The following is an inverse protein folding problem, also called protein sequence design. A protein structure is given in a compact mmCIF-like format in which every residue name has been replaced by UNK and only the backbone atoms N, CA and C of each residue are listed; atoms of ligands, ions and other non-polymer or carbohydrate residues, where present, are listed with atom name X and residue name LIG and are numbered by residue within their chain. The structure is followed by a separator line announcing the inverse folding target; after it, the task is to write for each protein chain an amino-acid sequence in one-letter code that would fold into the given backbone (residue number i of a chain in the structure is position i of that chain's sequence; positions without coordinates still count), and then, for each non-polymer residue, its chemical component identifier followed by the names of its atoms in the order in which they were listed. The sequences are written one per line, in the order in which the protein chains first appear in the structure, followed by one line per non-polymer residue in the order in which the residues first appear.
data_IF_416937271380
#
_entry.id   IF_416937271380
#
_cell.length_a   1.000
_cell.length_b   1.000
_cell.length_c   1.000
_cell.angle_alpha   90.00
_cell.angle_beta   90.00
_cell.angle_gamma   90.00
#
_symmetry.space_group_name_H-M   'P 1'
#
loop_
_entity.id
_entity.type
_entity.pdbx_description
1 polymer ?
#
# COMPACT_ATOMS: atom_id res chain seq x y z
N UNK A 1 19.25 2.82 -45.03
CA UNK A 1 17.91 2.65 -44.33
C UNK A 1 18.01 1.35 -43.34
N UNK A 2 18.93 1.52 -42.48
CA UNK A 2 19.37 0.42 -41.07
C UNK A 2 19.28 1.38 -39.79
N UNK A 3 19.67 3.11 -40.04
CA UNK A 3 19.33 3.86 -38.86
C UNK A 3 18.36 4.62 -38.43
N UNK A 4 17.02 4.31 -38.88
CA UNK A 4 16.08 5.16 -38.93
C UNK A 4 15.08 4.19 -37.48
N UNK A 5 15.11 2.83 -37.17
CA UNK A 5 15.00 2.00 -36.41
C UNK A 5 15.23 1.58 -35.02
N UNK A 6 16.67 2.29 -34.67
CA UNK A 6 17.19 2.34 -33.97
C UNK A 6 16.94 3.72 -32.78
N UNK A 7 16.72 4.43 -33.48
CA UNK A 7 16.19 5.81 -32.72
C UNK A 7 14.92 6.34 -32.21
N UNK A 8 14.18 5.57 -33.16
CA UNK A 8 12.46 5.01 -32.51
C UNK A 8 12.32 4.54 -31.53
N UNK A 9 13.49 3.36 -31.16
CA UNK A 9 13.48 2.59 -30.17
C UNK A 9 14.14 3.48 -28.65
N UNK A 10 14.95 4.38 -28.97
CA UNK A 10 15.60 5.17 -28.07
C UNK A 10 14.41 6.11 -27.43
N UNK A 11 13.62 6.91 -28.33
CA UNK A 11 12.55 7.71 -27.58
C UNK A 11 11.93 7.34 -26.81
N UNK A 12 11.08 6.45 -27.27
CA UNK A 12 9.98 5.50 -26.81
C UNK A 12 10.05 4.87 -25.53
N UNK A 13 11.60 4.34 -25.22
CA UNK A 13 11.83 4.07 -24.46
C UNK A 13 12.43 4.91 -22.70
N UNK A 14 12.88 6.13 -23.39
CA UNK A 14 12.79 7.09 -22.39
C UNK A 14 11.74 7.76 -21.96
N UNK A 15 10.87 7.70 -23.05
CA UNK A 15 9.17 8.45 -22.46
C UNK A 15 8.55 7.67 -21.56
N UNK A 16 8.38 6.21 -21.69
CA UNK A 16 8.03 5.32 -20.64
C UNK A 16 8.44 5.75 -19.17
N UNK A 17 9.74 5.35 -19.02
CA UNK A 17 10.28 6.28 -17.82
C UNK A 17 10.39 7.30 -17.45
N UNK A 18 10.25 8.45 -18.34
CA UNK A 18 9.68 9.40 -17.81
C UNK A 18 8.07 9.45 -17.42
N UNK A 19 7.28 8.96 -18.13
CA UNK A 19 6.01 8.56 -17.62
C UNK A 19 6.04 8.15 -15.98
N UNK A 20 6.57 6.96 -15.59
CA UNK A 20 6.92 6.33 -14.83
C UNK A 20 7.26 7.50 -13.55
N UNK A 21 8.17 8.29 -13.77
CA UNK A 21 8.47 8.56 -13.02
C UNK A 21 7.76 10.40 -12.52
N UNK A 22 6.71 10.46 -13.55
CA UNK A 22 5.78 11.16 -13.11
C UNK A 22 4.91 10.53 -12.18
N UNK A 23 4.43 9.69 -12.91
CA UNK A 23 3.15 8.78 -12.16
C UNK A 23 3.70 8.68 -10.88
N UNK A 24 4.72 7.86 -10.82
CA UNK A 24 5.66 7.29 -9.02
C UNK A 24 5.73 9.09 -8.20
N UNK A 25 6.22 9.94 -8.77
CA UNK A 25 6.18 11.12 -8.08
C UNK A 25 5.00 11.55 -7.39
N UNK A 26 4.18 11.80 -8.36
CA UNK A 26 2.67 12.50 -8.14
C UNK A 26 2.35 11.21 -6.80
N UNK A 27 2.26 10.16 -6.76
CA UNK A 27 1.86 9.05 -6.38
C UNK A 27 2.21 9.07 -4.67
N UNK A 28 3.93 9.54 -4.56
CA UNK A 28 4.91 10.07 -3.67
C UNK A 28 3.94 11.24 -2.61
N UNK A 29 3.83 11.99 -3.47
CA UNK A 29 3.36 12.93 -2.96
C UNK A 29 1.59 12.92 -2.22
N UNK A 30 1.08 12.46 -2.77
CA UNK A 30 -0.35 11.93 -2.52
C UNK A 30 -0.33 11.33 -1.44
N UNK A 31 0.00 10.55 -1.22
CA UNK A 31 0.21 9.09 -0.38
C UNK A 31 0.85 9.61 0.90
N UNK A 32 1.78 11.00 1.08
CA UNK A 32 1.88 11.79 2.31
C UNK A 32 0.80 11.83 3.14
N UNK A 33 -0.39 11.98 2.62
CA UNK A 33 -1.64 12.57 3.21
C UNK A 33 -2.54 11.05 3.84
N UNK A 34 -1.79 10.11 3.38
CA UNK A 34 -2.17 8.52 3.86
C UNK A 34 -1.78 7.96 5.12
N UNK A 35 -0.43 8.08 5.88
CA UNK A 35 -0.38 8.36 7.05
C UNK A 35 0.04 9.41 8.48
N UNK A 36 -0.35 10.51 7.38
CA UNK A 36 0.24 11.91 8.09
C UNK A 36 -0.23 11.67 9.48
N UNK A 37 -2.10 11.45 10.21
CA UNK A 37 -2.57 11.79 11.16
C UNK A 37 -1.55 10.30 11.92
N UNK A 38 -1.83 8.90 11.25
CA UNK A 38 -0.94 7.16 11.83
C UNK A 38 0.46 7.98 12.35
N UNK A 39 1.24 8.77 11.41
CA UNK A 39 2.86 9.07 11.91
C UNK A 39 2.62 10.09 13.82
N UNK A 40 1.79 10.79 13.71
CA UNK A 40 1.29 11.61 15.03
C UNK A 40 0.43 11.31 15.83
N UNK A 41 -0.51 9.89 15.92
CA UNK A 41 -1.52 9.22 16.51
C UNK A 41 -1.71 9.91 17.63
N UNK A 42 -0.05 9.93 18.55
CA UNK A 42 -0.15 9.51 19.91
C UNK A 42 -0.48 11.33 20.34
N UNK A 43 0.16 12.02 20.09
CA UNK A 43 -0.13 13.62 19.92
C UNK A 43 -1.42 14.00 19.48
N UNK A 44 -1.86 13.14 18.49
CA UNK A 44 -3.29 13.48 17.92
C UNK A 44 -4.35 12.80 19.07
N UNK A 45 -4.27 11.71 19.47
CA UNK A 45 -4.96 11.05 20.33
C UNK A 45 -4.79 11.96 21.89
N UNK A 46 -3.51 12.29 21.93
CA UNK A 46 -3.89 13.10 23.68
C UNK A 46 -4.75 14.36 23.08
N UNK A 47 -4.64 15.50 21.91
CA UNK A 47 -5.45 16.07 21.80
C UNK A 47 -6.98 16.48 21.60
N UNK A 48 -7.52 15.30 21.10
CA UNK A 48 -8.77 14.59 20.55
C UNK A 48 -9.27 13.74 22.07
N UNK A 49 -8.65 13.38 23.34
CA UNK A 49 -8.71 12.83 24.29
C UNK A 49 -9.33 11.29 23.97
N UNK A 50 -8.41 10.76 23.10
CA UNK A 50 -9.08 9.31 22.64
C UNK A 50 -7.94 8.50 23.22
N UNK A 51 -8.71 7.75 23.69
CA UNK A 51 -8.46 6.40 24.54
C UNK A 51 -7.39 5.41 23.18
N UNK A 52 -5.67 4.40 24.31
CA UNK A 52 -5.21 3.92 23.60
C UNK A 52 -5.76 2.80 23.34
N UNK A 53 -6.65 2.39 23.27
CA UNK A 53 -7.52 0.93 22.73
C UNK A 53 -8.44 1.47 20.64
N UNK A 54 -8.64 3.07 21.38
CA UNK A 54 -9.41 3.69 20.09
C UNK A 54 -8.67 4.41 18.93
N UNK A 55 -7.41 4.48 19.55
CA UNK A 55 -6.20 5.36 18.20
C UNK A 55 -6.44 4.65 16.68
N UNK A 56 -6.61 3.41 16.97
CA UNK A 56 -6.54 2.46 15.66
C UNK A 56 -7.45 2.89 14.75
N UNK A 57 -8.91 3.70 15.04
CA UNK A 57 -9.84 4.11 14.03
C UNK A 57 -9.35 5.57 13.47
N UNK A 58 -8.20 6.30 14.07
CA UNK A 58 -7.60 7.31 12.64
C UNK A 58 -7.17 6.61 11.42
N UNK A 59 -6.49 5.41 11.70
CA UNK A 59 -5.99 4.43 10.65
C UNK A 59 -7.28 4.13 10.23
N UNK A 60 -8.28 3.50 10.42
CA UNK A 60 -8.89 2.63 10.08
C UNK A 60 -10.38 3.39 9.54
N UNK A 61 -10.38 4.64 9.46
CA UNK A 61 -11.27 5.64 8.75
C UNK A 61 -10.65 5.83 7.35
N UNK A 62 -9.71 6.04 7.72
CA UNK A 62 -8.94 6.16 5.63
C UNK A 62 -8.75 5.05 4.97
N UNK A 63 -8.78 3.96 5.93
CA UNK A 63 -8.77 2.74 5.17
C UNK A 63 -9.99 2.36 4.50
N UNK A 64 -11.29 2.51 5.45
CA UNK A 64 -12.82 2.85 5.43
C UNK A 64 -13.45 3.42 4.08
N UNK A 65 -12.11 4.70 3.91
CA UNK A 65 -12.78 5.81 2.88
C UNK A 65 -12.43 5.17 1.59
N UNK A 66 -10.90 4.84 1.41
CA UNK A 66 -10.21 4.02 0.44
C UNK A 66 -11.22 3.23 -0.42
N UNK A 67 -11.74 1.89 0.70
CA UNK A 67 -12.30 1.19 -0.30
C UNK A 67 -14.02 1.27 -0.42
N UNK A 68 -14.20 2.08 0.69
CA UNK A 68 -15.68 2.89 -0.17
C UNK A 68 -15.62 3.49 -1.45
N UNK A 69 -14.54 4.31 -1.56
CA UNK A 69 -14.16 5.02 -2.87
C UNK A 69 -14.13 3.86 -4.08
N UNK A 70 -12.81 3.21 -3.90
CA UNK A 70 -12.69 2.33 -5.10
C UNK A 70 -13.74 1.05 -5.02
N UNK A 71 -14.83 0.97 -4.42
CA UNK A 71 -15.92 0.59 -4.61
C UNK A 71 -16.90 1.05 -5.53
N UNK A 72 -17.10 2.38 -4.90
CA UNK A 72 -17.90 3.39 -5.38
C UNK A 72 -17.39 3.89 -7.12
N UNK A 73 -16.34 4.26 -6.92
CA UNK A 73 -15.22 4.38 -8.36
C UNK A 73 -15.77 3.31 -9.57
N UNK A 74 -15.24 2.32 -8.71
CA UNK A 74 -15.57 0.61 -9.62
C UNK A 74 -16.87 0.69 -10.24
N UNK A 75 -18.16 0.28 -9.45
CA UNK A 75 -19.18 0.43 -10.10
C UNK A 75 -20.01 1.03 -10.74
N UNK A 76 -19.60 2.93 -10.97
CA UNK A 76 -19.81 3.36 -11.93
C UNK A 76 -18.99 3.71 -13.16
N UNK A 77 -17.74 3.15 -12.98
CA UNK A 77 -16.56 2.66 -14.13
C UNK A 77 -15.87 4.14 -14.12
N UNK A 78 -15.86 4.67 -13.31
CA UNK A 78 -15.25 5.84 -13.11
C UNK A 78 -14.04 6.56 -13.95
N UNK A 79 -13.02 5.39 -14.03
CA UNK A 79 -11.76 5.42 -14.64
C UNK A 79 -12.00 5.16 -16.33
N UNK A 80 -13.24 4.68 -16.59
CA UNK A 80 -13.42 4.83 -17.84
C UNK A 80 -14.25 6.01 -18.74
N UNK A 81 -15.09 6.46 -17.72
CA UNK A 81 -15.70 8.07 -18.33
C UNK A 81 -15.04 8.84 -18.04
N UNK A 82 -13.93 9.27 -17.41
CA UNK A 82 -13.13 10.40 -16.80
C UNK A 82 -11.66 10.21 -17.02
N UNK A 83 -10.81 10.97 -17.58
CA UNK A 83 -9.27 10.78 -17.92
C UNK A 83 -8.54 10.78 -16.16
N UNK A 84 -8.03 9.54 -16.75
CA UNK A 84 -7.38 8.59 -15.40
C UNK A 84 -6.34 10.16 -14.34
N UNK A 85 -5.84 11.02 -15.50
CA UNK A 85 -5.05 11.90 -14.81
C UNK A 85 -5.91 13.18 -14.39
N UNK A 86 -6.89 13.25 -14.98
CA UNK A 86 -8.14 13.80 -14.17
C UNK A 86 -8.66 13.22 -12.59
N UNK A 87 -9.05 12.76 -12.48
CA UNK A 87 -9.27 12.15 -11.96
C UNK A 87 -8.40 11.78 -10.55
N UNK A 88 -6.59 11.42 -11.01
CA UNK A 88 -5.76 11.74 -9.65
C UNK A 88 -5.66 13.20 -9.65
N UNK A 89 -5.77 14.33 -10.32
CA UNK A 89 -6.05 15.50 -9.91
C UNK A 89 -6.81 16.28 -8.45
N UNK A 90 -8.44 15.71 -8.91
CA UNK A 90 -9.63 15.51 -7.86
C UNK A 90 -9.24 14.71 -6.66
N UNK A 91 -8.72 13.41 -6.76
CA UNK A 91 -8.70 12.96 -5.35
C UNK A 91 -7.15 13.47 -4.98
N UNK A 92 -6.14 14.12 -5.29
CA UNK A 92 -5.21 14.73 -4.32
C UNK A 92 -5.77 15.92 -4.09
N UNK A 93 -6.09 16.50 -4.91
CA UNK A 93 -6.93 17.88 -3.74
C UNK A 93 -7.78 17.59 -2.93
N UNK A 94 -9.28 16.87 -3.10
CA UNK A 94 -9.90 16.08 -2.10
C UNK A 94 -9.60 15.33 -0.80
N UNK A 95 -8.11 15.05 -1.17
CA UNK A 95 -7.33 14.32 -0.03
C UNK A 95 -6.40 15.09 0.96
N UNK A 96 -5.94 16.13 -0.15
CA UNK A 96 -4.79 17.42 0.73
C UNK A 96 -5.75 17.96 1.22
N UNK A 97 -7.23 18.72 1.22
CA UNK A 97 -8.14 19.84 1.74
C UNK A 97 -8.71 18.98 2.84
N UNK A 98 -9.39 17.39 3.11
CA UNK A 98 -9.86 17.15 3.76
C UNK A 98 -8.69 17.33 5.01
N UNK A 99 -7.34 16.50 4.92
CA UNK A 99 -6.52 16.39 5.46
C UNK A 99 -6.21 17.71 5.81
N UNK A 100 -6.27 18.92 5.67
CA UNK A 100 -5.76 20.55 6.02
C UNK A 100 -6.87 20.56 6.85
N UNK A 101 -7.93 20.05 6.77
CA UNK A 101 -8.94 20.40 7.62
C UNK A 101 -8.85 19.86 9.23
N UNK A 102 -8.43 18.53 9.04
CA UNK A 102 -8.51 18.00 10.12
C UNK A 102 -7.49 19.09 11.82
N UNK A 103 -6.60 19.44 11.20
CA UNK A 103 -5.69 20.67 11.88
C UNK A 103 -6.47 21.41 12.14
N UNK A 104 -7.97 21.94 11.96
CA UNK A 104 -8.66 23.49 12.49
C UNK A 104 -9.74 22.40 12.87
N UNK A 105 -10.42 21.49 13.11
CA UNK A 105 -11.22 20.70 13.97
C UNK A 105 -10.58 20.25 15.28
N UNK A 106 -11.84 20.29 15.91
CA UNK A 106 -11.65 19.86 17.74
C UNK A 106 -12.86 18.54 17.88
N UNK A 107 -14.04 18.10 16.89
CA UNK A 107 -14.53 17.07 17.10
C UNK A 107 -14.04 15.93 16.60
N UNK A 108 -13.80 15.05 17.65
CA UNK A 108 -13.22 13.31 17.14
C UNK A 108 -14.33 12.64 15.74
N UNK A 109 -15.37 13.07 15.90
CA UNK A 109 -15.92 12.37 14.61
C UNK A 109 -15.87 13.15 13.70
N UNK A 110 -15.78 14.80 13.13
CA UNK A 110 -15.40 15.18 12.35
C UNK A 110 -14.19 14.87 11.49
N UNK A 111 -13.40 14.52 12.38
CA UNK A 111 -11.80 14.37 12.42
C UNK A 111 -11.77 13.05 11.23
N UNK A 112 -12.53 11.62 11.91
CA UNK A 112 -12.76 11.01 11.39
C UNK A 112 -13.33 10.48 10.18
N UNK A 113 -14.96 11.22 9.94
CA UNK A 113 -15.39 11.71 8.62
C UNK A 113 -14.34 12.53 7.81
N UNK A 114 -13.48 13.51 8.17
CA UNK A 114 -12.71 14.11 7.44
C UNK A 114 -11.19 12.98 6.80
N UNK A 115 -10.75 11.77 7.71
CA UNK A 115 -10.11 11.24 7.28
C UNK A 115 -10.67 9.84 6.72
N UNK A 116 -11.72 9.60 6.60
CA UNK A 116 -12.53 8.75 5.60
C UNK A 116 -12.67 9.51 4.33
N UNK A 117 -12.72 10.68 4.34
CA UNK A 117 -12.74 11.57 2.68
C UNK A 117 -11.42 11.82 1.99
N UNK A 118 -10.44 11.69 3.08
CA UNK A 118 -9.04 11.26 2.59
C UNK A 118 -8.98 9.97 1.85
N UNK A 119 -9.44 8.89 2.33
CA UNK A 119 -9.01 7.79 1.62
C UNK A 119 -9.48 7.92 0.56
N UNK A 120 -11.07 8.32 0.42
CA UNK A 120 -12.23 8.12 -0.43
C UNK A 120 -11.51 8.93 -1.62
N UNK A 121 -10.91 10.04 -1.71
CA UNK A 121 -10.21 11.04 -1.99
C UNK A 121 -8.38 10.08 -2.83
N UNK A 122 -7.86 9.57 -2.06
CA UNK A 122 -7.26 8.46 -2.24
C UNK A 122 -7.19 7.31 -3.31
N UNK A 123 -8.21 7.02 -3.14
CA UNK A 123 -9.38 5.88 -4.18
C UNK A 123 -9.52 5.89 -5.83
N UNK A 124 -9.48 7.34 -5.83
CA UNK A 124 -9.18 7.33 -7.15
C UNK A 124 -7.75 7.93 -8.12
N UNK A 125 -6.49 8.27 -6.92
CA UNK A 125 -5.32 8.23 -7.07
C UNK A 125 -4.33 7.01 -7.61
N UNK A 126 -4.79 6.46 -6.77
CA UNK A 126 -3.41 5.47 -6.83
C UNK A 126 -4.39 4.10 -8.12
N UNK A 127 -5.52 3.64 -8.30
CA UNK A 127 -5.90 2.31 -8.94
C UNK A 127 -5.87 3.77 -10.19
N UNK A 128 -6.29 4.80 -10.93
CA UNK A 128 -5.82 5.29 -11.93
C UNK A 128 -4.54 5.58 -12.84
N UNK A 129 -3.53 5.60 -11.25
CA UNK A 129 -1.56 5.31 -11.71
C UNK A 129 -1.47 4.43 -11.87
N UNK A 130 -2.05 2.81 -11.59
CA UNK A 130 -1.97 1.69 -11.69
C UNK A 130 -2.35 1.47 -13.46
N UNK A 131 -3.71 2.37 -13.90
CA UNK A 131 -3.78 1.84 -15.16
C UNK A 131 -3.16 2.58 -16.20
N UNK A 132 -2.82 3.80 -15.75
CA UNK A 132 -2.22 4.78 -16.66
C UNK A 132 -0.51 4.02 -16.65
N UNK A 133 -0.25 3.12 -15.88
CA UNK A 133 1.44 2.56 -15.79
C UNK A 133 1.13 1.47 -16.78
N UNK A 134 -0.22 0.81 -16.78
CA UNK A 134 0.28 -0.37 -17.64
C UNK A 134 -0.11 -0.20 -19.26
N UNK A 135 -0.73 1.47 -19.60
CA UNK A 135 -0.55 1.56 -20.98
C UNK A 135 0.70 1.78 -21.92
N UNK A 136 1.73 1.97 -20.41
CA UNK A 136 2.93 2.27 -20.87
C UNK A 136 3.81 1.10 -20.17
N UNK A 137 4.03 0.06 -19.91
CA UNK A 137 4.66 -0.90 -19.58
C UNK A 137 3.81 -2.09 -20.01
N UNK A 138 3.59 -3.13 -21.05
CA UNK A 138 3.34 -4.48 -21.74
C UNK A 138 4.50 -5.35 -21.39
N UNK A 139 5.59 -4.75 -20.96
CA UNK A 139 6.87 -5.91 -20.78
C UNK A 139 7.43 -5.20 -19.26
N UNK A 140 8.19 -5.73 -18.65
CA UNK A 140 8.62 -5.44 -17.51
C UNK A 140 7.20 -4.72 -16.42
N UNK A 141 6.62 -5.39 -16.59
CA UNK A 141 5.01 -4.91 -15.51
C UNK A 141 5.42 -5.28 -14.07
N UNK A 142 6.07 -6.50 -13.74
CA UNK A 142 6.42 -6.72 -11.85
C UNK A 142 7.35 -5.23 -11.61
N UNK A 143 8.50 -5.37 -12.47
CA UNK A 143 9.47 -4.09 -12.02
C UNK A 143 8.84 -2.73 -12.17
N UNK A 144 7.41 -2.20 -12.88
CA UNK A 144 7.00 -0.92 -13.24
C UNK A 144 6.60 -1.23 -11.96
N UNK A 145 5.56 -2.09 -11.47
CA UNK A 145 4.31 -1.69 -10.60
C UNK A 145 5.25 -1.84 -9.23
N UNK A 146 6.03 -2.54 -9.02
CA UNK A 146 7.06 -2.92 -7.85
C UNK A 146 7.51 -1.53 -7.47
N UNK A 147 8.27 -0.40 -8.87
CA UNK A 147 8.39 1.27 -8.11
C UNK A 147 7.69 2.01 -7.93
N UNK A 148 6.16 1.22 -8.41
CA UNK A 148 4.64 2.32 -8.14
C UNK A 148 4.42 1.76 -6.70
N UNK A 149 4.40 0.70 -6.38
CA UNK A 149 3.97 0.91 -4.65
C UNK A 149 5.14 1.16 -3.88
N UNK A 150 6.54 0.73 -4.51
CA UNK A 150 7.75 1.96 -4.19
C UNK A 150 7.43 3.31 -3.39
N UNK A 151 6.85 3.72 -4.57
CA UNK A 151 6.48 5.14 -4.39
C UNK A 151 5.42 5.42 -3.59
N UNK A 152 4.33 4.43 -3.31
CA UNK A 152 3.58 5.02 -2.59
C UNK A 152 3.95 4.66 -1.28
N UNK A 153 4.68 3.74 -0.59
CA UNK A 153 5.37 3.35 0.64
C UNK A 153 6.13 4.42 0.88
N UNK A 154 7.11 4.56 0.41
CA UNK A 154 7.77 6.35 0.33
C UNK A 154 6.93 7.58 0.74
N UNK A 155 5.63 7.37 -0.42
CA UNK A 155 4.84 8.41 -0.11
C UNK A 155 4.01 8.82 1.41
N UNK A 156 3.73 7.04 2.09
CA UNK A 156 2.78 6.65 2.70
C UNK A 156 3.80 7.12 4.04
N UNK A 157 5.02 6.71 4.05
CA UNK A 157 5.86 6.81 5.27
C UNK A 157 6.71 8.46 5.25
N UNK A 158 6.67 9.16 4.37
CA UNK A 158 7.49 10.58 4.38
C UNK A 158 6.99 11.66 6.03
N UNK A 159 5.23 11.35 6.06
CA UNK A 159 5.17 12.13 7.36
C UNK A 159 5.34 11.71 8.64
N UNK A 160 6.79 10.40 8.94
CA UNK A 160 7.16 10.32 10.23
C UNK A 160 8.70 10.98 10.07
N UNK A 161 9.44 11.48 9.10
CA UNK A 161 10.38 11.73 9.06
C UNK A 161 10.34 13.84 10.04
N UNK A 162 8.89 13.54 9.88
CA UNK A 162 8.54 15.26 11.01
C UNK A 162 7.92 14.72 12.33
N UNK A 163 7.42 13.37 12.33
CA UNK A 163 6.88 12.86 13.62
C UNK A 163 7.64 13.44 14.69
N UNK A 164 7.73 13.74 16.11
CA UNK A 164 8.14 14.06 17.04
C UNK A 164 9.11 15.41 16.56
N UNK A 165 9.65 15.83 16.20
CA UNK A 165 10.08 16.91 15.69
C UNK A 165 9.14 18.39 15.97
N UNK A 166 8.12 18.28 15.22
CA UNK A 166 7.07 19.76 15.06
C UNK A 166 5.24 19.22 15.50
N UNK A 167 4.96 19.84 15.92
CA UNK A 167 3.31 19.76 16.00
C UNK A 167 2.35 19.10 15.37
N UNK A 168 1.84 18.12 15.39
CA UNK A 168 0.98 17.01 14.95
C UNK A 168 0.30 17.73 13.71
N UNK A 169 -0.45 19.58 14.04
CA UNK A 169 -1.11 20.10 12.86
C UNK A 169 -0.16 20.57 11.78
N UNK A 170 1.05 20.19 12.66
CA UNK A 170 2.16 21.23 11.06
C UNK A 170 2.68 19.89 10.66
N UNK A 171 2.37 18.65 10.84
CA UNK A 171 2.71 17.16 9.73
C UNK A 171 1.49 17.19 8.92
N UNK A 172 0.28 17.54 9.36
CA UNK A 172 -1.27 17.58 8.54
C UNK A 172 -1.05 18.87 7.64
N UNK A 173 -0.70 19.79 7.97
CA UNK A 173 -0.42 21.10 6.72
C UNK A 173 0.45 20.46 5.73
N UNK A 174 2.00 20.17 6.35
CA UNK A 174 2.92 19.57 5.28
C UNK A 174 2.49 18.72 4.34
N UNK A 175 2.14 17.94 5.16
CA UNK A 175 2.05 16.60 4.20
C UNK A 175 0.76 16.53 3.34
N UNK A 176 -0.17 17.52 3.47
CA UNK A 176 -1.15 18.26 2.62
C UNK A 176 -0.41 19.23 1.06
N UNK A 177 0.42 19.95 1.46
CA UNK A 177 1.48 20.88 0.96
C UNK A 177 2.10 19.83 -0.06
N UNK A 178 2.68 19.10 0.18
CA UNK A 178 3.51 17.89 -0.51
C UNK A 178 2.27 17.13 -1.15
N UNK A 179 1.13 16.71 -1.02
CA UNK A 179 0.16 16.31 -1.87
C UNK A 179 -0.66 17.34 -3.18
N UNK A 180 -0.41 18.57 -2.52
CA UNK A 180 -1.17 19.54 -4.07
C UNK A 180 -0.07 19.86 -4.83
N UNK A 181 1.27 19.49 -4.23
CA UNK A 181 2.60 19.76 -5.47
C UNK A 181 2.49 18.23 -6.51
N UNK A 182 1.56 17.50 -6.16
CA UNK A 182 1.23 16.32 -6.87
C UNK A 182 0.60 16.75 -8.07
N UNK A 183 -0.56 17.67 -7.76
CA UNK A 183 -1.73 18.10 -9.20
C UNK A 183 -0.47 18.29 -10.24
N UNK A 184 0.43 19.63 -9.83
CA UNK A 184 1.01 20.17 -11.31
C UNK A 184 1.94 18.97 -11.88
N UNK A 185 2.68 17.60 -11.09
CA UNK A 185 3.26 16.75 -11.74
C UNK A 185 2.80 15.97 -12.32
N UNK A 186 1.00 15.34 -11.80
CA UNK A 186 0.68 14.70 -12.98
C UNK A 186 0.17 15.35 -13.94
N UNK A 187 -0.12 16.76 -14.06
CA UNK A 187 -0.28 17.40 -15.38
C UNK A 187 0.35 17.68 -16.41
N UNK A 188 1.77 17.17 -16.01
CA UNK A 188 3.16 16.96 -16.93
C UNK A 188 3.10 15.66 -18.07
N UNK A 189 1.97 14.34 -17.30
CA UNK A 189 2.14 13.39 -18.23
C UNK A 189 1.54 13.54 -19.09
N UNK A 190 2.46 12.78 -20.62
CA UNK A 190 2.36 12.38 -21.65
C UNK A 190 0.88 11.52 -21.96
N UNK A 191 0.02 11.91 -23.40
CA UNK A 191 -0.58 11.02 -23.86
C UNK A 191 -0.02 9.54 -23.70
N UNK A 192 -0.89 8.84 -23.13
CA UNK A 192 -0.77 7.37 -23.34
C UNK A 192 -0.33 7.17 -24.99
N UNK A 193 0.65 5.90 -25.15
CA UNK A 193 0.55 5.26 -26.28
C UNK A 193 -0.44 4.54 -26.70
N UNK A 194 -0.56 3.45 -25.78
CA UNK A 194 -2.06 2.72 -25.89
C UNK A 194 -3.48 3.04 -25.38
N UNK A 195 -4.68 1.97 -25.82
CA UNK A 195 -5.54 2.02 -25.15
C UNK A 195 -5.85 1.33 -23.38
N UNK A 196 -6.66 2.12 -22.97
CA UNK A 196 -6.33 2.17 -21.63
C UNK A 196 -7.54 0.99 -21.36
N UNK A 197 -7.04 -0.14 -20.45
CA UNK A 197 -7.98 -1.11 -20.27
C UNK A 197 -9.40 -0.91 -19.82
N UNK A 198 -10.95 -1.52 -19.64
CA UNK A 198 -12.17 -1.04 -19.03
C UNK A 198 -11.78 -1.74 -17.29
N UNK A 199 -12.56 -0.81 -16.88
CA UNK A 199 -12.59 -0.85 -15.23
C UNK A 199 -13.88 -1.59 -15.25
N UNK A 200 -14.63 -2.00 -15.85
CA UNK A 200 -16.19 -1.65 -15.49
C UNK A 200 -16.04 -3.21 -14.36
N UNK A 201 -17.17 -2.55 -13.06
CA UNK A 201 -17.23 -3.94 -12.18
C UNK A 201 -19.05 -4.52 -12.68
N UNK A 202 -18.51 -5.68 -12.66
CA UNK A 202 -19.47 -6.47 -12.88
C UNK A 202 -19.78 -7.70 -12.16
N UNK A 203 -20.89 -7.46 -10.82
CA UNK A 203 -21.59 -8.59 -9.81
C UNK A 203 -21.76 -9.41 -10.02
N UNK A 204 -22.52 -9.93 -11.36
CA UNK A 204 -22.92 -11.30 -11.89
C UNK A 204 -21.52 -11.73 -11.78
N UNK A 205 -20.24 -11.44 -12.18
CA UNK A 205 -19.00 -12.21 -12.54
C UNK A 205 -18.67 -12.66 -11.05
N UNK A 206 -18.74 -12.25 -9.62
CA UNK A 206 -18.44 -12.37 -8.73
C UNK A 206 -18.29 -13.67 -7.89
N UNK A 207 -19.69 -14.44 -8.35
CA UNK A 207 -19.58 -16.10 -8.04
C UNK A 207 -18.95 -16.97 -8.78
N UNK A 208 -18.02 -16.42 -10.14
CA UNK A 208 -17.69 -17.31 -10.93
C UNK A 208 -16.16 -16.80 -10.70
N UNK A 209 -15.77 -15.59 -10.11
CA UNK A 209 -14.41 -15.57 -9.85
C UNK A 209 -14.61 -16.18 -8.45
N UNK A 210 -15.17 -16.31 -7.62
CA UNK A 210 -15.09 -16.94 -6.42
C UNK A 210 -14.90 -18.35 -6.35
N UNK A 211 -15.67 -19.06 -7.57
CA UNK A 211 -15.41 -20.35 -7.75
C UNK A 211 -14.02 -20.95 -8.54
N UNK A 212 -13.43 -19.87 -9.23
CA UNK A 212 -12.18 -20.24 -9.88
C UNK A 212 -10.86 -20.41 -8.85
N UNK A 213 -10.46 -21.81 -8.72
CA UNK A 213 -9.52 -22.06 -7.60
C UNK A 213 -8.07 -21.43 -7.71
N UNK A 214 -7.44 -20.83 -8.71
CA UNK A 214 -6.98 -20.22 -9.11
C UNK A 214 -6.27 -18.74 -8.43
N UNK A 215 -7.50 -17.85 -9.36
CA UNK A 215 -7.58 -16.59 -8.98
C UNK A 215 -8.29 -16.77 -7.51
N UNK A 216 -8.92 -17.40 -6.51
CA UNK A 216 -9.03 -17.48 -5.45
C UNK A 216 -8.04 -17.61 -4.63
N UNK A 217 -6.95 -18.50 -5.02
CA UNK A 217 -5.74 -18.69 -4.23
C UNK A 217 -4.63 -17.53 -4.29
N UNK A 218 -4.92 -17.10 -5.51
CA UNK A 218 -3.92 -15.77 -5.37
C UNK A 218 -5.01 -14.18 -4.87
N UNK A 219 -5.89 -14.74 -4.18
CA UNK A 219 -6.60 -13.93 -3.78
C UNK A 219 -6.54 -13.86 -1.99
N UNK A 220 -6.14 -15.15 -1.77
CA UNK A 220 -6.03 -15.88 -0.36
C UNK A 220 -4.63 -15.01 0.31
N UNK A 221 -3.71 -15.03 -0.87
CA UNK A 221 -2.67 -15.02 -0.96
C UNK A 221 -2.61 -13.53 -0.14
N UNK A 222 -3.46 -12.14 -0.98
CA UNK A 222 -3.46 -11.34 -0.92
C UNK A 222 -4.03 -10.46 0.42
N UNK A 223 -4.89 -11.44 0.70
CA UNK A 223 -5.47 -11.04 2.34
C UNK A 223 -4.72 -11.85 3.40
N UNK A 224 -4.39 -12.56 3.10
CA UNK A 224 -3.30 -12.93 4.01
C UNK A 224 -2.08 -11.56 4.51
N UNK A 225 -1.44 -11.06 3.06
CA UNK A 225 -0.86 -10.22 3.23
C UNK A 225 -1.33 -8.67 3.47
N UNK A 226 -2.46 -8.88 3.31
CA UNK A 226 -3.56 -7.48 4.17
C UNK A 226 -3.51 -7.44 5.62
N UNK A 227 -3.54 -8.87 5.80
CA UNK A 227 -3.83 -8.84 7.42
C UNK A 227 -2.52 -8.66 8.25
N UNK A 228 -1.57 -8.81 7.72
CA UNK A 228 -0.39 -8.20 8.06
C UNK A 228 -0.20 -6.38 7.78
N UNK A 229 0.05 -6.56 6.70
CA UNK A 229 0.46 -5.35 6.22
C UNK A 229 0.30 -3.81 6.82
N UNK A 230 -0.93 -3.40 7.18
CA UNK A 230 -1.76 -2.23 7.43
C UNK A 230 -1.34 -1.80 9.12
N UNK A 231 -1.59 -3.49 9.70
CA UNK A 231 -1.94 -3.46 11.07
C UNK A 231 -0.17 -3.28 11.60
N UNK A 232 0.83 -3.81 10.84
CA UNK A 232 2.27 -3.89 11.28
C UNK A 232 2.27 -2.02 10.76
N UNK A 233 2.50 -1.55 9.57
CA UNK A 233 2.48 -0.45 9.37
C UNK A 233 1.89 1.19 10.02
N UNK A 234 0.58 0.57 11.12
CA UNK A 234 -0.17 1.51 11.89
C UNK A 234 0.88 1.24 13.00
N UNK A 235 1.26 -0.02 13.86
CA UNK A 235 1.46 0.18 15.10
C UNK A 235 3.05 0.07 15.15
N UNK A 236 3.88 -0.78 14.04
CA UNK A 236 5.22 -0.83 14.44
C UNK A 236 5.65 0.76 14.74
N UNK A 237 5.59 2.08 14.24
CA UNK A 237 6.08 2.86 14.68
C UNK A 237 5.87 3.27 16.14
N UNK A 238 4.43 2.95 16.75
CA UNK A 238 4.01 2.80 18.00
C UNK A 238 5.11 2.23 19.13
N UNK A 239 5.06 1.10 18.93
CA UNK A 239 5.91 -0.12 19.07
C UNK A 239 7.82 0.27 19.52
N UNK A 240 8.34 0.77 18.62
CA UNK A 240 9.19 1.42 18.18
C UNK A 240 9.54 2.31 18.88
N UNK A 241 8.43 3.49 19.09
CA UNK A 241 8.62 4.74 19.86
C UNK A 241 8.96 4.34 21.20
N UNK A 242 7.63 3.16 21.53
CA UNK A 242 7.86 2.99 23.34
C UNK A 242 9.23 1.92 23.41
N UNK A 243 9.69 1.16 22.53
CA UNK A 243 10.40 0.40 22.99
C UNK A 243 12.30 1.48 22.84
N UNK A 244 12.08 2.24 22.10
CA UNK A 244 13.52 3.22 22.21
C UNK A 244 12.99 3.76 23.50
N UNK A 245 12.02 3.98 24.31
CA UNK A 245 11.61 4.40 25.72
C UNK A 245 12.31 3.80 26.79
N UNK A 246 11.21 2.51 26.73
CA UNK A 246 12.11 1.05 27.69
C UNK A 246 13.36 1.39 27.87
N UNK A 247 14.08 1.44 26.26
CA UNK A 247 15.40 1.07 26.07
C UNK A 247 16.30 1.90 27.02
N UNK A 248 15.49 3.40 27.12
CA UNK A 248 16.34 4.67 27.57
C UNK A 248 16.89 5.38 26.92
N UNK A 249 16.69 5.34 25.83
CA UNK A 249 17.52 6.18 24.11
C UNK A 249 16.56 6.81 23.74
N UNK A 250 17.09 8.12 23.09
CA UNK A 250 16.47 9.49 23.26
C UNK A 250 16.74 9.44 21.65
N UNK A 251 16.69 8.66 21.22
CA UNK A 251 16.66 8.52 19.63
C UNK A 251 15.08 8.62 18.84
N UNK A 252 14.98 9.40 17.45
CA UNK A 252 13.35 9.86 16.97
C UNK A 252 13.02 8.29 16.28
N UNK A 253 11.84 7.88 16.77
CA UNK A 253 11.20 6.94 16.04
C UNK A 253 11.26 7.25 14.81
N UNK A 254 10.45 8.39 14.60
CA UNK A 254 9.51 9.20 12.98
C UNK A 254 10.31 8.50 11.74
N UNK A 255 12.15 9.21 12.12
CA UNK A 255 13.31 9.03 10.79
C UNK A 255 13.51 8.08 10.77
N UNK A 256 13.83 7.01 11.74
CA UNK A 256 14.17 5.19 11.46
C UNK A 256 13.42 4.71 10.81
N UNK A 257 11.85 5.06 11.31
CA UNK A 257 10.54 4.58 10.79
C UNK A 257 10.22 4.23 9.23
N UNK A 258 11.12 6.10 8.85
CA UNK A 258 10.78 6.22 7.52
C UNK A 258 11.85 5.19 6.97
N UNK A 259 13.08 5.33 7.32
CA UNK A 259 13.86 4.50 6.66
C UNK A 259 13.55 3.32 7.02
N UNK A 260 13.35 2.08 7.80
CA UNK A 260 12.88 1.11 7.72
C UNK A 260 11.53 0.61 6.74
N UNK A 261 10.34 1.40 6.74
CA UNK A 261 9.09 0.73 5.77
C UNK A 261 8.85 1.71 5.04
N UNK A 262 9.63 3.06 4.96
CA UNK A 262 9.03 3.77 4.07
C UNK A 262 10.65 3.41 2.60
N UNK A 263 11.60 3.78 3.19
CA UNK A 263 13.03 3.25 1.89
C UNK A 263 13.04 2.09 1.69
N UNK A 264 13.78 1.18 3.19
CA UNK A 264 13.97 -0.36 2.94
C UNK A 264 12.31 -0.81 2.31
N UNK A 265 11.11 -0.67 2.54
CA UNK A 265 10.20 -1.12 2.16
C UNK A 265 9.91 -1.23 0.75
N UNK A 266 10.22 0.16 0.04
CA UNK A 266 10.02 0.78 -1.04
C UNK A 266 11.48 -0.02 -1.85
N UNK A 267 12.49 -0.49 -1.52
CA UNK A 267 13.28 -1.17 -2.43
C UNK A 267 13.24 -2.88 -1.86
N UNK A 268 12.22 -3.52 -1.43
CA UNK A 268 11.64 -4.63 -1.10
C UNK A 268 10.61 -4.97 -2.62
N UNK A 269 10.07 -4.19 -2.29
CA UNK A 269 9.07 -4.01 -4.22
C UNK A 269 9.73 -3.81 -5.00
N UNK A 270 10.92 -2.91 -5.57
CA UNK A 270 11.42 -3.01 -6.79
C UNK A 270 12.54 -4.37 -7.10
N UNK A 271 13.09 -4.76 -5.51
CA UNK A 271 13.91 -6.09 -5.78
C UNK A 271 12.66 -7.63 -6.05
N UNK A 272 11.51 -7.41 -5.25
CA UNK A 272 10.43 -8.56 -5.44
C UNK A 272 9.35 -8.45 -6.44
N UNK A 273 9.25 -7.32 -7.09
CA UNK A 273 9.10 -7.09 -8.76
C UNK A 273 10.17 -7.49 -9.84
N UNK A 274 11.15 -7.59 -9.52
CA UNK A 274 12.08 -7.87 -10.54
C UNK A 274 12.78 -9.47 -10.28
N UNK A 275 12.47 -9.74 -8.85
CA UNK A 275 12.90 -11.46 -8.99
C UNK A 275 11.25 -11.96 -9.57
N UNK A 276 10.11 -11.30 -9.25
CA UNK A 276 9.34 -12.47 -9.89
C UNK A 276 8.90 -11.96 -11.25
N UNK A 277 9.14 -11.05 -11.99
CA UNK A 277 9.62 -11.71 -13.55
C UNK A 277 10.91 -12.61 -13.51
N UNK A 278 11.31 -13.16 -12.86
CA UNK A 278 12.14 -14.21 -13.28
C UNK A 278 12.16 -15.66 -12.51
N UNK A 279 11.94 -15.88 -11.08
CA UNK A 279 11.58 -16.99 -10.21
C UNK A 279 10.03 -17.63 -10.71
N UNK A 280 9.26 -16.31 -10.70
CA UNK A 280 7.51 -16.49 -10.67
C UNK A 280 6.95 -15.76 -9.85
N UNK A 281 5.81 -15.57 -9.74
CA UNK A 281 4.90 -14.49 -8.68
C UNK A 281 4.48 -15.46 -7.24
N UNK A 282 4.39 -16.16 -7.65
CA UNK A 282 3.75 -17.67 -6.48
C UNK A 282 5.17 -17.50 -5.49
N UNK A 283 6.31 -17.97 -6.20
CA UNK A 283 7.51 -18.20 -5.30
C UNK A 283 8.00 -17.08 -4.61
N UNK A 284 8.21 -16.07 -5.47
CA UNK A 284 8.23 -14.66 -4.50
C UNK A 284 7.43 -14.27 -3.66
N UNK A 285 6.01 -14.22 -3.79
CA UNK A 285 5.19 -13.83 -2.70
C UNK A 285 5.45 -14.60 -1.28
N UNK A 286 5.44 -15.75 -1.59
CA UNK A 286 5.79 -16.97 -0.81
C UNK A 286 6.63 -16.85 0.53
N UNK A 287 8.15 -16.88 -0.46
CA UNK A 287 9.25 -16.46 0.29
C UNK A 287 9.47 -15.30 1.19
N UNK A 288 8.55 -14.18 0.22
CA UNK A 288 8.63 -13.18 1.33
C UNK A 288 7.47 -13.27 2.16
N UNK A 289 6.67 -13.72 2.11
CA UNK A 289 5.07 -13.90 3.14
C UNK A 289 6.34 -14.47 4.59
N UNK A 290 6.76 -15.53 4.26
CA UNK A 290 7.30 -16.63 5.08
C UNK A 290 7.98 -15.29 5.93
N UNK A 291 9.72 -14.88 5.05
CA UNK A 291 10.10 -14.01 5.55
C UNK A 291 9.02 -13.03 6.84
N UNK A 292 7.96 -12.23 6.75
CA UNK A 292 7.60 -11.39 7.29
C UNK A 292 6.94 -11.85 8.52
N UNK A 293 6.02 -13.18 8.13
CA UNK A 293 4.78 -13.72 9.45
C UNK A 293 6.30 -14.37 10.47
N UNK A 294 7.59 -14.39 9.78
CA UNK A 294 8.29 -14.65 11.03
C UNK A 294 8.85 -13.79 11.54
N UNK A 295 9.47 -12.94 11.38
CA UNK A 295 9.39 -11.32 11.95
C UNK A 295 8.42 -10.65 12.43
N UNK A 296 7.14 -10.84 12.22
CA UNK A 296 5.62 -11.01 13.52
C UNK A 296 5.90 -11.32 14.18
N UNK A 297 6.58 -12.82 14.21
CA UNK A 297 6.43 -13.87 15.49
C UNK A 297 7.29 -13.00 16.30
N UNK A 298 8.50 -13.08 15.85
CA UNK A 298 9.70 -12.66 17.03
C UNK A 298 9.70 -11.23 17.21
N UNK A 299 9.63 -10.35 15.95
CA UNK A 299 10.09 -8.60 16.40
C UNK A 299 9.98 -8.26 17.63
N UNK A 300 8.65 -8.88 18.47
CA UNK A 300 7.75 -8.22 19.75
C UNK A 300 9.09 -8.89 20.68
N UNK A 301 9.29 -10.07 20.47
CA UNK A 301 10.48 -10.44 21.37
C UNK A 301 11.62 -9.42 21.67
N UNK A 302 12.18 -8.38 20.62
CA UNK A 302 13.23 -7.32 20.86
C UNK A 302 12.72 -6.34 21.56
N UNK A 303 11.21 -5.93 22.38
CA UNK A 303 11.19 -4.81 22.99
C UNK A 303 11.61 -4.44 24.02
N UNK A 304 12.34 -2.99 23.96
CA UNK A 304 13.35 -2.47 24.83
C UNK A 304 14.71 -3.44 24.81
N UNK A 305 14.74 -4.72 24.16
CA UNK A 305 16.59 -4.21 23.58
C UNK A 305 17.48 -3.26 22.81
N UNK A 306 18.62 -3.46 22.83
CA UNK A 306 19.29 -2.79 21.90
C UNK A 306 18.42 -1.79 20.84
N UNK A 307 18.59 -0.17 20.90
CA UNK A 307 17.65 -0.04 19.30
C UNK A 307 18.19 -0.20 18.41
N UNK A 308 19.35 -0.71 17.98
CA UNK A 308 19.90 -1.38 16.72
C UNK A 308 19.31 -2.41 16.09
N UNK A 309 19.51 -3.56 17.48
CA UNK A 309 18.90 -4.70 17.36
C UNK A 309 17.68 -4.76 16.57
N UNK A 310 16.43 -3.83 17.69
CA UNK A 310 15.17 -3.61 17.27
C UNK A 310 14.94 -2.59 15.73
N UNK A 311 15.60 -2.00 15.63
CA UNK A 311 15.75 -1.32 13.99
C UNK A 311 16.40 -2.34 13.03
N UNK A 312 16.79 -2.96 13.67
CA UNK A 312 17.19 -4.05 12.37
C UNK A 312 16.50 -4.86 11.75
N UNK A 313 15.54 -5.45 12.69
CA UNK A 313 14.54 -6.55 12.70
C UNK A 313 13.16 -5.53 11.72
N UNK A 314 13.16 -4.37 12.54
CA UNK A 314 12.19 -3.37 11.81
C UNK A 314 12.59 -2.68 10.25
N UNK A 315 13.50 -3.31 9.99
CA UNK A 315 14.29 -2.85 8.65
C UNK A 315 13.75 -3.98 7.68
N UNK A 316 14.38 -5.86 8.20
CA UNK A 316 13.78 -6.74 7.30
C UNK A 316 12.68 -6.66 7.80
N UNK A 317 11.83 -6.33 8.26
CA UNK A 317 10.20 -6.73 8.42
C UNK A 317 9.88 -5.78 7.40
N UNK A 318 10.41 -4.59 7.67
CA UNK A 318 9.42 -3.23 6.57
C UNK A 318 10.25 -4.27 4.64
N UNK A 319 11.10 -4.37 4.87
CA UNK A 319 11.39 -4.47 3.53
C UNK A 319 10.65 -5.86 2.94
N UNK A 320 10.59 -7.02 3.60
CA UNK A 320 9.75 -8.62 3.52
C UNK A 320 8.03 -7.95 3.30
N UNK A 321 7.36 -7.48 4.22
CA UNK A 321 5.60 -7.29 4.36
C UNK A 321 5.51 -6.47 2.90
N UNK A 322 6.05 -5.62 2.29
CA UNK A 322 5.32 -5.23 0.97
C UNK A 322 5.52 -5.76 -0.32
N UNK A 323 6.88 -6.31 -0.48
CA UNK A 323 7.57 -7.01 -1.34
C UNK A 323 6.63 -7.55 -2.34
N UNK A 324 5.69 -8.47 -1.35
CA UNK A 324 4.92 -9.43 -2.27
C UNK A 324 3.93 -8.47 -2.68
N UNK A 325 3.29 -7.69 -2.36
CA UNK A 325 2.11 -6.58 -2.65
C UNK A 325 1.78 -6.67 -4.39
N UNK A 326 2.79 -6.51 -5.16
CA UNK A 326 2.53 -5.69 -6.37
C UNK A 326 2.38 -7.34 -7.30
N UNK A 327 2.89 -8.63 -6.64
CA UNK A 327 2.65 -10.07 -7.15
C UNK A 327 1.32 -10.52 -7.02
N UNK A 328 0.41 -10.04 -6.49
CA UNK A 328 -0.95 -10.83 -6.06
C UNK A 328 -1.81 -10.00 -7.39
N UNK A 329 -2.01 -8.80 -7.31
CA UNK A 329 -2.57 -8.01 -8.51
C UNK A 329 -2.53 -8.22 -9.69
N UNK A 330 -0.70 -8.34 -10.14
CA UNK A 330 -0.37 -9.41 -11.27
C UNK A 330 -0.74 -10.28 -11.67
N UNK A 331 -1.00 -11.43 -10.74
CA UNK A 331 -1.27 -12.84 -10.54
C UNK A 331 -2.92 -13.02 -11.03
N UNK A 332 -3.90 -12.35 -10.12
CA UNK A 332 -4.78 -11.89 -10.70
C UNK A 332 -5.02 -11.18 -12.20
N UNK A 333 -4.74 -10.65 -12.27
CA UNK A 333 -4.45 -10.31 -14.04
C UNK A 333 -4.13 -11.18 -14.89
N UNK A 334 -3.09 -12.26 -14.49
CA UNK A 334 -3.15 -13.20 -15.58
C UNK A 334 -3.67 -14.40 -15.90
N UNK A 335 -4.54 -14.11 -14.09
CA UNK A 335 -5.37 -16.03 -13.95
C UNK A 335 -7.05 -15.84 -14.37
N UNK A 336 -7.47 -14.40 -14.14
CA UNK A 336 -8.77 -14.37 -14.37
C UNK A 336 -9.17 -13.89 -15.71
N UNK A 337 -10.29 -14.56 -15.83
CA UNK A 337 -10.81 -14.20 -17.56
C UNK A 337 -10.75 -12.71 -17.66
N UNK A 338 -10.19 -12.61 -19.25
CA UNK A 338 -10.06 -10.81 -19.03
C UNK A 338 -10.85 -10.03 -19.24
N UNK A 339 -12.25 -10.66 -19.72
CA UNK A 339 -13.63 -9.79 -19.50
C UNK A 339 -14.12 -9.48 -17.99
N UNK A 340 -13.21 -9.90 -17.40
CA UNK A 340 -13.74 -9.58 -15.43
C UNK A 340 -12.17 -9.41 -14.78
N UNK A 341 -11.32 -9.27 -15.57
CA UNK A 341 -10.43 -8.98 -14.08
C UNK A 341 -10.56 -7.33 -13.70
N UNK A 342 -11.40 -6.61 -13.95
CA UNK A 342 -11.33 -5.38 -13.19
C UNK A 342 -12.02 -5.78 -12.31
N UNK A 343 -13.28 -6.18 -12.19
CA UNK A 343 -14.05 -7.09 -11.07
C UNK A 343 -13.23 -7.63 -10.13
N UNK A 344 -12.36 -8.82 -10.48
CA UNK A 344 -11.46 -9.40 -9.63
C UNK A 344 -10.62 -8.87 -8.93
N UNK A 345 -9.84 -7.57 -9.63
CA UNK A 345 -8.79 -7.18 -8.69
C UNK A 345 -9.99 -5.94 -7.79
N UNK A 346 -11.15 -5.94 -8.13
CA UNK A 346 -11.92 -4.47 -6.85
C UNK A 346 -12.47 -5.68 -6.02
N UNK A 347 -12.57 -6.94 -6.28
CA UNK A 347 -12.96 -8.05 -5.33
C UNK A 347 -12.22 -7.95 -4.11
N UNK A 348 -10.67 -8.70 -4.80
CA UNK A 348 -9.40 -8.79 -4.21
C UNK A 348 -9.05 -7.35 -2.85
N UNK A 349 -9.24 -6.43 -3.43
CA UNK A 349 -8.80 -5.17 -2.62
C UNK A 349 -9.53 -5.07 -1.93
N UNK A 350 -11.13 -4.58 -2.05
CA UNK A 350 -11.87 -4.72 -1.55
C UNK A 350 -12.14 -5.42 0.12
N UNK A 351 -12.48 -6.73 -0.09
CA UNK A 351 -11.99 -7.65 0.93
C UNK A 351 -10.94 -7.62 1.55
N UNK A 352 -9.39 -7.28 1.16
CA UNK A 352 -8.27 -7.14 1.66
C UNK A 352 -8.35 -6.01 2.82
N UNK A 353 -8.64 -4.44 2.01
CA UNK A 353 -8.83 -3.68 2.89
C UNK A 353 -10.19 -3.56 3.63
N UNK A 354 -10.61 -4.29 4.02
CA UNK A 354 -11.58 -4.76 4.88
C UNK A 354 -11.09 -5.41 6.09
N UNK A 355 -10.13 -6.31 5.61
CA UNK A 355 -9.65 -7.51 6.79
C UNK A 355 -8.67 -6.37 7.66
N UNK A 356 -8.05 -5.37 6.71
CA UNK A 356 -7.04 -4.24 7.56
C UNK A 356 -7.83 -3.85 8.70
N UNK A 357 -9.02 -3.12 8.65
CA UNK A 357 -9.82 -2.74 9.70
C UNK A 357 -10.26 -3.34 11.00
N UNK A 358 -10.31 -4.77 10.68
CA UNK A 358 -10.06 -6.06 11.47
C UNK A 358 -8.86 -6.06 12.20
N UNK A 359 -7.37 -6.01 11.72
CA UNK A 359 -6.35 -5.81 11.91
C UNK A 359 -5.67 -5.02 12.94
N UNK A 360 -5.69 -3.82 12.37
CA UNK A 360 -5.38 -2.92 12.89
C UNK A 360 -6.59 -2.68 14.39
N UNK A 361 -7.49 -2.87 14.13
CA UNK A 361 -8.35 -2.92 15.90
C UNK A 361 -8.15 -3.71 16.28
N UNK A 362 -8.09 -5.19 15.85
CA UNK A 362 -6.97 -6.43 16.98
C UNK A 362 -6.16 -5.67 17.72
N UNK A 363 -5.08 -5.21 16.59
CA UNK A 363 -3.71 -5.03 17.67
C UNK A 363 -3.95 -3.67 18.72
N UNK A 364 -4.89 -2.94 18.21
CA UNK A 364 -4.80 -2.10 19.07
C UNK A 364 -5.72 -2.12 20.83
N UNK A 365 -6.18 -3.41 20.26
CA UNK A 365 -7.58 -4.10 21.42
C UNK A 365 -6.57 -4.60 22.40
N UNK A 366 -5.89 -5.66 21.75
CA UNK A 366 -5.38 -6.89 22.56
C UNK A 366 -3.76 -6.20 23.00
N UNK A 367 -3.17 -5.59 22.69
CA UNK A 367 -1.60 -5.12 23.00
C UNK A 367 -1.81 -4.72 24.86
N UNK A 368 -2.79 -4.36 25.01
CA UNK A 368 -2.41 -3.96 26.53
C UNK A 368 -2.73 -5.37 27.54
N UNK A 369 -3.64 -6.33 26.66
CA UNK A 369 -3.53 -7.40 27.48
C UNK A 369 -2.00 -8.45 27.31
N UNK A 370 -1.52 -8.72 26.39
CA UNK A 370 -0.39 -9.18 25.58
C UNK A 370 0.37 -8.49 25.61
N UNK A 371 0.88 -7.15 25.77
CA UNK A 371 2.30 -6.58 25.40
C UNK A 371 2.81 -6.52 24.41
N UNK A 372 3.66 -5.51 24.41
CA UNK A 372 4.22 -5.67 22.76
C UNK A 372 5.31 -6.55 22.17
N UNK A 373 5.29 -7.43 23.63
CA UNK A 373 6.07 -8.86 23.14
C UNK A 373 5.52 -10.12 22.14
N UNK A 374 4.05 -9.94 21.91
CA UNK A 374 3.52 -10.86 21.79
C UNK A 374 2.63 -10.80 21.05
N UNK A 375 1.70 -9.39 20.84
CA UNK A 375 0.60 -9.04 20.39
C UNK A 375 1.44 -8.60 18.66
N UNK A 376 2.01 -8.88 18.32
CA UNK A 376 2.40 -8.81 16.37
C UNK A 376 2.41 -10.42 15.71
N UNK A 377 2.68 -11.44 16.85
CA UNK A 377 2.32 -12.94 17.15
C UNK A 377 0.95 -13.33 16.43
N UNK A 378 -0.03 -12.30 16.62
CA UNK A 378 -1.77 -12.09 15.66
C UNK A 378 -1.79 -12.12 14.02
N UNK A 379 -0.07 -11.11 13.84
CA UNK A 379 -0.38 -11.17 12.31
C UNK A 379 0.58 -11.89 11.69
N UNK A 380 1.47 -12.77 12.58
CA UNK A 380 1.19 -14.18 11.34
C UNK A 380 1.02 -14.81 11.01
N UNK A 381 -0.65 -14.97 11.21
CA UNK A 381 -1.55 -15.86 10.81
C UNK A 381 -1.81 -15.78 9.16
N UNK A 382 -1.76 -14.63 8.99
CA UNK A 382 -2.16 -13.78 7.69
C UNK A 382 -1.05 -14.40 6.76
N UNK A 383 0.68 -13.97 6.89
CA UNK A 383 1.19 -14.46 5.69
C UNK A 383 1.48 -15.99 5.57
N UNK A 384 1.20 -16.86 7.29
CA UNK A 384 0.79 -18.25 6.90
C UNK A 384 0.13 -19.12 6.09
N UNK A 385 -0.97 -18.31 6.11
CA UNK A 385 -2.05 -18.28 5.42
C UNK A 385 -2.03 -18.08 3.88
N UNK A 386 -1.38 -17.29 3.44
CA UNK A 386 -0.97 -16.66 2.11
C UNK A 386 -0.13 -17.19 1.72
N UNK A 387 1.17 -17.57 2.48
CA UNK A 387 2.23 -18.67 1.70
C UNK A 387 1.56 -19.64 1.77
N UNK A 388 0.97 -20.41 2.27
CA UNK A 388 -0.13 -22.05 1.70
C UNK A 388 -0.54 -21.31 0.50
N UNK A 389 -1.61 -20.66 0.65
CA UNK A 389 -2.04 -20.63 -0.52
C UNK A 389 -1.31 -20.05 -2.05
N UNK A 390 -0.02 -19.59 -2.05
CA UNK A 390 0.62 -19.17 -3.16
C UNK A 390 1.66 -20.42 -3.58
N UNK A 391 2.32 -21.14 -2.19
CA UNK A 391 2.29 -22.75 -2.46
C UNK A 391 1.95 -23.60 -3.07
N UNK A 392 -0.14 -23.47 -2.91
CA UNK A 392 -0.60 -24.45 -3.43
C UNK A 392 -1.16 -23.92 -4.61
N UNK A 393 -0.80 -22.28 -4.94
CA UNK A 393 -1.04 -21.60 -6.75
C UNK A 393 -0.35 -22.32 -7.37
N UNK A 394 0.84 -21.98 -7.05
CA UNK A 394 2.59 -22.63 -7.51
C UNK A 394 2.30 -24.02 -8.27
N UNK A 395 1.57 -24.84 -7.49
CA UNK A 395 1.28 -26.35 -8.04
C UNK A 395 -0.03 -26.63 -8.91
N UNK A 396 -0.92 -25.63 -8.97
CA UNK A 396 -1.76 -25.67 -10.32
C UNK A 396 -1.46 -25.56 -11.72
N UNK A 397 -2.15 -26.55 -12.61
CA UNK A 397 -1.78 -26.26 -13.83
C UNK A 397 -1.93 -24.72 -14.51
N UNK A 398 -3.19 -23.83 -14.21
CA UNK A 398 -3.07 -22.36 -14.31
C UNK A 398 -2.20 -22.13 -14.05
N UNK A 399 -0.92 -21.71 -13.16
CA UNK A 399 -0.03 -21.40 -12.46
C UNK A 399 1.06 -20.90 -13.96
N UNK A 400 1.08 -21.65 -15.47
CA UNK A 400 1.53 -21.28 -15.96
C UNK A 400 1.19 -20.08 -17.07
N UNK A 401 -0.04 -19.75 -16.77
CA UNK A 401 -0.35 -18.34 -17.13
C UNK A 401 0.16 -17.08 -16.58
N UNK A 402 1.04 -16.97 -14.96
CA UNK A 402 1.43 -16.23 -14.49
C UNK A 402 2.76 -16.43 -15.36
N UNK A 403 3.43 -15.12 -14.80
CA UNK A 403 4.69 -14.39 -15.22
C UNK A 403 5.79 -15.44 -16.86
N UNK A 404 4.84 -15.12 -17.84
CA UNK A 404 5.26 -16.09 -19.03
C UNK A 404 5.55 -17.45 -18.70
N UNK A 405 4.47 -18.66 -18.02
CA UNK A 405 4.76 -19.97 -17.66
C UNK A 405 6.06 -20.13 -16.43
N UNK A 406 6.48 -18.75 -15.60
CA UNK A 406 7.20 -18.69 -14.31
C UNK A 406 6.39 -19.40 -13.20
N UNK A 407 6.67 -20.38 -12.49
CA UNK A 407 5.91 -20.53 -11.51
C UNK A 407 6.49 -20.03 -10.12
#
# INVERSE_FOLDING_TARGET
MRDHHTQCGGSHARLRWRALGIIAGANVLAMATWFSATSVIVQMAAAYGITPQNQGWITAAVQLGFVTGAIASSIVALPDVVDPRTLMRIGIFVAAIANVLIAFTHSVPLALALRFLTGAGLSIVYPPAVKLLSAWFARERGLATGILIGALTVGSFSPHLLSGAVDWRAVMLGSSALAIIGIPIISLLPTSPAALPPTKFDITAVPRILKDRATLLADCGYWGHMWELYAAWAWAPVFFAASLQAAGSHARAGPLIFVAFGLVGALGCIVAGALADRFGRAAVSAGAMMVSGTLSLSIGLTFGMAPWLVFTGLMLWGFSVIADSAQFSAAVTELAESAYVGTALTLQMGIGFLITLVTIWLIGATRLVLGWQHVFALLALGPALGAWAMIALRRRPEAVKMARGRR
#
